data_IF_088238657826
#
_entry.id   IF_088238657826
#
_cell.length_a   1.000
_cell.length_b   1.000
_cell.length_c   1.000
_cell.angle_alpha   90.00
_cell.angle_beta   90.00
_cell.angle_gamma   90.00
#
_symmetry.space_group_name_H-M   'P 1'
#
loop_
_entity.id
_entity.type
_entity.pdbx_description
1 polymer ?
#
# COMPACT_ATOMS: atom_id res chain seq x y z
N UNK A 1 11.31 12.36 25.18
CA UNK A 1 11.23 12.22 23.73
C UNK A 1 11.61 10.45 23.20
N UNK A 2 10.78 10.04 23.61
CA UNK A 2 10.84 8.72 23.13
C UNK A 2 11.71 8.48 21.29
N UNK A 3 12.78 8.04 21.14
CA UNK A 3 13.32 7.56 19.79
C UNK A 3 13.06 6.13 19.57
N UNK A 4 12.29 6.32 17.91
CA UNK A 4 12.11 5.10 17.26
C UNK A 4 12.26 5.11 15.62
N UNK A 5 13.28 4.30 15.39
CA UNK A 5 13.84 4.28 14.38
C UNK A 5 13.88 2.44 13.73
N UNK A 6 12.73 2.44 13.31
CA UNK A 6 12.37 0.87 12.87
C UNK A 6 12.97 0.60 11.20
N UNK A 7 12.98 1.57 10.37
CA UNK A 7 12.57 1.49 9.29
C UNK A 7 14.67 2.07 9.35
N UNK A 8 15.65 1.63 9.13
CA UNK A 8 17.16 2.14 9.44
C UNK A 8 18.28 1.44 9.06
N UNK A 9 18.71 1.78 8.31
CA UNK A 9 19.69 0.44 7.48
C UNK A 9 21.33 1.36 7.84
N UNK A 10 22.37 0.38 7.28
CA UNK A 10 23.95 1.28 7.05
C UNK A 10 24.15 0.33 5.81
N UNK A 11 25.35 1.22 5.32
CA UNK A 11 26.52 0.47 4.16
C UNK A 11 27.29 1.11 4.42
N UNK A 12 28.36 0.63 4.00
CA UNK A 12 29.95 1.15 3.69
C UNK A 12 29.75 2.70 3.16
N UNK A 13 30.69 3.43 3.14
CA UNK A 13 30.79 4.30 2.33
C UNK A 13 31.22 4.55 0.69
N UNK A 14 30.81 5.35 -0.37
CA UNK A 14 31.19 4.80 -1.42
C UNK A 14 31.41 6.24 -1.76
N UNK A 15 31.89 6.54 -3.15
CA UNK A 15 32.68 7.41 -3.97
C UNK A 15 30.66 8.13 -4.69
N UNK A 16 30.88 9.41 -4.45
CA UNK A 16 29.58 9.61 -4.94
C UNK A 16 28.81 9.29 -6.41
N UNK A 17 29.85 9.52 -7.40
CA UNK A 17 29.37 8.37 -8.46
C UNK A 17 28.75 7.09 -8.53
N UNK A 18 28.96 6.35 -7.47
CA UNK A 18 28.71 4.96 -6.57
C UNK A 18 27.50 5.18 -6.02
N UNK A 19 27.24 6.20 -5.17
CA UNK A 19 26.19 6.08 -4.56
C UNK A 19 25.04 6.68 -5.68
N UNK A 20 25.37 7.60 -6.29
CA UNK A 20 24.29 8.02 -7.22
C UNK A 20 24.04 6.54 -8.20
N UNK A 21 24.68 6.26 -8.69
CA UNK A 21 24.30 4.95 -9.46
C UNK A 21 23.44 3.99 -8.60
N UNK A 22 23.95 3.42 -7.50
CA UNK A 22 23.31 2.38 -6.44
C UNK A 22 21.56 3.39 -6.03
N UNK A 23 21.46 4.46 -5.59
CA UNK A 23 20.42 5.09 -5.89
C UNK A 23 19.56 5.40 -6.65
N UNK A 24 19.93 5.42 -8.28
CA UNK A 24 18.98 5.42 -9.55
C UNK A 24 18.68 4.01 -9.62
N UNK A 25 19.56 3.28 -9.34
CA UNK A 25 19.32 1.63 -9.09
C UNK A 25 18.13 1.12 -8.69
N UNK A 26 18.25 1.54 -6.80
CA UNK A 26 17.39 1.61 -6.02
C UNK A 26 15.77 2.21 -6.64
N UNK A 27 15.97 3.13 -7.37
CA UNK A 27 14.88 4.22 -8.28
C UNK A 27 14.35 3.03 -8.63
N UNK A 28 14.82 2.67 -9.48
CA UNK A 28 13.94 1.34 -10.62
C UNK A 28 13.21 0.65 -10.00
N UNK A 29 13.81 -0.35 -9.00
CA UNK A 29 13.92 -1.40 -8.30
C UNK A 29 12.13 -1.38 -7.75
N UNK A 30 12.39 0.05 -6.68
CA UNK A 30 10.90 0.58 -6.07
C UNK A 30 10.23 0.70 -6.64
N UNK A 31 10.48 1.48 -8.19
CA UNK A 31 9.04 1.74 -9.50
C UNK A 31 8.49 0.55 -9.68
N UNK A 32 9.25 -0.46 -9.89
CA UNK A 32 8.42 -1.56 -10.59
C UNK A 32 7.22 -1.84 -9.44
N UNK A 33 7.70 -1.99 -8.14
CA UNK A 33 7.23 -2.62 -6.49
C UNK A 33 6.14 -1.33 -6.78
N UNK A 34 6.26 0.28 -6.85
CA UNK A 34 5.08 0.74 -7.06
C UNK A 34 4.02 0.97 -8.41
N UNK A 35 4.53 0.43 -9.14
CA UNK A 35 4.03 0.35 -10.18
C UNK A 35 2.91 -0.91 -10.31
N UNK A 36 3.60 -2.01 -9.82
CA UNK A 36 2.20 -3.22 -9.48
C UNK A 36 1.23 -2.89 -8.43
N UNK A 37 1.21 -2.26 -7.92
CA UNK A 37 0.63 -1.89 -6.57
C UNK A 37 -0.25 -1.10 -7.17
N UNK A 38 0.09 -0.05 -7.79
CA UNK A 38 -0.58 1.12 -8.12
C UNK A 38 -2.11 0.22 -9.28
N UNK A 39 -1.12 -0.29 -10.19
CA UNK A 39 -1.84 -0.62 -11.41
C UNK A 39 -3.17 -2.20 -10.79
N UNK A 40 -2.15 -2.99 -10.01
CA UNK A 40 -3.49 -3.71 -9.40
C UNK A 40 -4.56 -3.35 -8.81
N UNK A 41 -4.15 -1.64 -7.79
CA UNK A 41 -5.48 -1.57 -7.29
C UNK A 41 -6.23 -0.48 -8.41
N UNK A 42 -5.97 -0.12 -9.07
CA UNK A 42 -6.92 0.85 -10.24
C UNK A 42 -7.41 -0.30 -11.16
N UNK A 43 -7.38 -1.74 -10.99
CA UNK A 43 -7.75 -2.43 -12.17
C UNK A 43 -8.74 -3.21 -11.48
N UNK A 44 -8.22 -3.64 -9.73
CA UNK A 44 -9.54 -3.83 -8.97
C UNK A 44 -10.60 -3.21 -8.97
N UNK A 45 -10.18 -2.07 -8.41
CA UNK A 45 -11.47 -1.56 -8.66
C UNK A 45 -12.77 -1.05 -9.59
N UNK A 46 -11.57 -1.37 -10.62
CA UNK A 46 -12.18 -0.53 -12.29
C UNK A 46 -13.45 -2.14 -12.03
N UNK A 47 -12.72 -3.44 -12.05
CA UNK A 47 -13.43 -4.63 -12.56
C UNK A 47 -14.48 -4.67 -11.29
N UNK A 48 -14.71 -4.50 -9.91
CA UNK A 48 -15.48 -4.34 -8.67
C UNK A 48 -16.31 -3.77 -9.01
N UNK A 49 -16.09 -2.47 -9.50
CA UNK A 49 -17.54 -1.17 -9.92
C UNK A 49 -18.45 -1.66 -10.97
N UNK A 50 -16.99 -2.26 -11.81
CA UNK A 50 -18.19 -2.69 -13.30
C UNK A 50 -18.73 -3.80 -12.83
N UNK A 51 -18.04 -4.96 -12.28
CA UNK A 51 -19.24 -5.79 -11.85
C UNK A 51 -20.71 -5.84 -10.70
N UNK A 52 -19.97 -4.66 -9.71
CA UNK A 52 -21.48 -4.58 -8.97
C UNK A 52 -22.45 -3.52 -9.80
N UNK A 53 -22.09 -2.70 -10.50
CA UNK A 53 -22.94 -2.05 -11.85
C UNK A 53 -23.87 -2.53 -12.68
N UNK A 54 -23.39 -4.18 -13.07
CA UNK A 54 -24.36 -5.40 -13.23
C UNK A 54 -25.06 -5.70 -12.64
N UNK A 55 -24.11 -6.40 -10.91
CA UNK A 55 -25.35 -6.94 -10.03
C UNK A 55 -26.24 -6.15 -9.31
N UNK A 56 -26.07 -4.43 -9.55
CA UNK A 56 -26.86 -3.43 -8.55
C UNK A 56 -27.72 -2.84 -9.77
N UNK A 57 -28.33 -2.57 -10.78
CA UNK A 57 -28.72 -1.71 -11.98
C UNK A 57 -30.05 -0.94 -10.89
N UNK A 58 -30.54 -0.81 -10.14
CA UNK A 58 -31.19 -0.08 -9.18
C UNK A 58 -30.54 0.62 -8.78
N UNK A 59 -29.32 0.74 -8.13
CA UNK A 59 -28.25 1.35 -6.59
C UNK A 59 -27.33 2.44 -7.55
N UNK A 60 -28.53 3.78 -7.11
CA UNK A 60 -27.61 5.01 -7.78
C UNK A 60 -26.60 5.07 -7.56
N UNK A 61 -26.27 5.14 -5.86
CA UNK A 61 -24.57 5.49 -5.85
C UNK A 61 -23.69 4.00 -6.41
N UNK A 62 -23.76 3.05 -6.53
CA UNK A 62 -23.25 2.21 -7.08
C UNK A 62 -23.40 2.31 -8.57
N UNK A 63 -23.89 2.77 -9.31
CA UNK A 63 -24.32 3.57 -11.01
C UNK A 63 -23.08 4.91 -11.13
N UNK A 64 -23.17 5.75 -9.90
CA UNK A 64 -22.28 6.78 -9.79
C UNK A 64 -20.71 6.68 -10.02
N UNK A 65 -20.27 5.32 -9.29
CA UNK A 65 -19.49 4.73 -9.16
C UNK A 65 -18.21 4.91 -10.32
N UNK A 66 -17.06 5.11 -10.70
CA UNK A 66 -16.44 5.05 -11.61
C UNK A 66 -15.88 3.38 -11.93
N UNK A 67 -16.13 3.30 -13.14
CA UNK A 67 -16.37 2.23 -13.76
C UNK A 67 -15.43 1.85 -14.90
N UNK A 68 -14.56 3.13 -15.09
CA UNK A 68 -13.32 2.84 -16.39
C UNK A 68 -12.01 3.24 -15.84
N UNK A 69 -11.31 2.42 -16.34
CA UNK A 69 -9.68 2.48 -16.21
C UNK A 69 -9.40 3.81 -15.72
N UNK A 70 -9.52 5.27 -16.89
CA UNK A 70 -9.69 6.58 -16.66
C UNK A 70 -10.13 7.21 -15.30
N UNK A 71 -11.34 6.54 -15.26
CA UNK A 71 -11.96 7.29 -14.33
C UNK A 71 -11.32 6.84 -12.79
N UNK A 72 -11.46 5.40 -12.71
CA UNK A 72 -10.89 4.72 -11.54
C UNK A 72 -9.40 5.49 -11.12
N UNK A 73 -8.72 5.76 -12.31
CA UNK A 73 -7.06 6.46 -12.12
C UNK A 73 -7.35 7.80 -11.24
N UNK A 74 -8.23 8.75 -12.03
CA UNK A 74 -8.62 9.89 -11.56
C UNK A 74 -8.77 9.76 -10.44
N UNK A 75 -9.69 9.13 -9.73
CA UNK A 75 -10.19 8.96 -8.02
C UNK A 75 -9.17 8.56 -7.56
N UNK A 76 -8.61 7.67 -8.15
CA UNK A 76 -6.91 7.07 -7.42
C UNK A 76 -5.78 8.56 -7.18
N UNK A 77 -6.01 9.23 -7.84
CA UNK A 77 -5.14 10.66 -8.02
C UNK A 77 -5.57 11.23 -6.75
N UNK A 78 -6.71 11.38 -6.94
CA UNK A 78 -7.43 12.38 -6.10
C UNK A 78 -6.90 11.78 -4.44
N UNK A 79 -7.57 10.59 -4.71
CA UNK A 79 -6.86 10.00 -3.27
C UNK A 79 -6.01 9.78 -2.58
N UNK A 80 -4.75 9.98 -3.60
CA UNK A 80 -3.40 10.40 -3.30
C UNK A 80 -3.11 11.43 -2.62
N UNK A 81 -3.61 12.53 -3.71
CA UNK A 81 -3.11 13.97 -3.29
C UNK A 81 -4.09 13.98 -1.78
N UNK A 82 -4.67 13.99 -1.28
CA UNK A 82 -5.74 14.36 -0.57
C UNK A 82 -5.08 13.17 1.48
N UNK A 83 -4.81 11.90 0.68
CA UNK A 83 -4.00 11.51 1.73
C UNK A 83 -2.51 11.66 2.12
N UNK A 84 -2.05 12.13 0.88
CA UNK A 84 -0.34 13.28 0.85
C UNK A 84 -0.49 14.85 1.61
N UNK A 85 -1.70 15.55 1.55
CA UNK A 85 -2.00 16.81 2.20
C UNK A 85 -3.01 16.78 3.79
N UNK A 86 -3.32 15.67 4.06
CA UNK A 86 -4.32 15.62 5.31
C UNK A 86 -3.17 14.59 5.98
N UNK A 87 -1.87 13.95 5.65
CA UNK A 87 -1.60 13.02 6.14
C UNK A 87 -1.68 11.76 6.75
N UNK A 88 -2.83 11.39 5.91
CA UNK A 88 -3.51 10.00 6.12
C UNK A 88 -2.67 9.01 5.36
N UNK A 89 -2.28 7.66 6.25
CA UNK A 89 -1.67 6.38 5.62
C UNK A 89 -2.73 5.57 5.67
N UNK A 90 -3.14 5.67 4.37
CA UNK A 90 -4.04 4.70 3.58
C UNK A 90 -2.83 3.75 2.79
N UNK A 91 -2.30 2.77 2.94
CA UNK A 91 -1.06 1.84 2.31
C UNK A 91 -1.74 1.35 1.08
N UNK A 92 -2.93 1.06 0.66
CA UNK A 92 -3.05 0.97 -0.92
C UNK A 92 -3.21 2.30 -1.41
N UNK A 93 -3.58 3.46 -1.08
CA UNK A 93 -2.72 4.28 -2.42
C UNK A 93 -1.27 5.15 -1.95
N UNK A 94 -1.32 5.10 -0.62
CA UNK A 94 -0.03 5.82 -0.22
C UNK A 94 1.45 4.99 -0.94
N UNK A 95 1.78 5.58 -1.74
CA UNK A 95 3.03 4.55 -2.44
C UNK A 95 4.51 5.01 -2.08
N UNK A 96 4.54 6.43 -1.19
CA UNK A 96 5.39 7.25 -1.54
C UNK A 96 6.58 6.25 -0.76
N UNK A 97 7.75 6.62 -1.09
CA UNK A 97 9.15 6.36 -0.91
C UNK A 97 10.32 7.95 -0.88
N UNK A 98 10.42 8.38 0.27
CA UNK A 98 11.66 9.49 0.61
C UNK A 98 12.87 8.32 1.60
N UNK A 99 13.80 8.97 1.43
CA UNK A 99 15.09 7.79 2.12
C UNK A 99 16.11 9.60 2.40
N UNK A 100 16.49 9.24 4.02
CA UNK A 100 17.22 10.63 4.24
C UNK A 100 18.51 9.30 4.85
N UNK A 101 19.49 10.14 4.24
CA UNK A 101 20.81 9.94 4.32
C UNK A 101 22.20 10.73 4.91
N UNK A 102 22.88 10.03 5.78
CA UNK A 102 24.10 10.26 6.99
C UNK A 102 25.21 10.24 6.36
N UNK A 103 25.98 10.49 6.04
CA UNK A 103 27.78 9.77 6.07
C UNK A 103 28.25 10.01 7.23
N UNK A 104 28.88 9.35 7.90
CA UNK A 104 29.50 9.56 9.48
C UNK A 104 30.78 8.34 9.21
N UNK A 105 31.87 8.85 9.05
CA UNK A 105 33.03 8.03 9.22
C UNK A 105 33.04 7.54 7.97
N UNK A 106 33.17 5.86 8.01
CA UNK A 106 33.33 4.78 6.88
C UNK A 106 32.07 4.01 6.79
N UNK A 107 31.06 4.95 7.13
CA UNK A 107 29.28 4.48 6.65
C UNK A 107 27.92 5.57 6.69
N UNK A 108 27.65 4.99 5.50
CA UNK A 108 26.17 5.66 5.04
C UNK A 108 24.70 4.80 5.81
N UNK A 109 24.13 5.90 7.01
CA UNK A 109 23.39 5.75 7.61
C UNK A 109 22.01 6.26 7.11
N UNK A 110 20.94 5.44 6.79
CA UNK A 110 20.18 6.12 6.17
C UNK A 110 18.37 5.58 6.76
N UNK A 111 17.49 6.12 6.38
CA UNK A 111 16.00 5.71 6.77
C UNK A 111 14.95 6.22 5.89
N UNK A 112 14.12 5.12 5.35
CA UNK A 112 13.03 5.20 4.48
C UNK A 112 11.99 4.98 5.48
N UNK A 113 11.26 6.59 4.69
CA UNK A 113 10.36 7.28 5.16
C UNK A 113 9.15 6.43 4.08
N UNK A 114 8.80 5.29 4.81
CA UNK A 114 7.60 4.77 3.46
C UNK A 114 6.83 3.55 4.32
N UNK A 115 5.29 3.28 4.15
CA UNK A 115 4.45 2.35 4.94
C UNK A 115 4.16 1.45 4.12
N UNK A 116 5.16 1.08 2.86
CA UNK A 116 5.28 -0.20 1.87
C UNK A 116 6.30 -0.86 2.60
N UNK A 117 5.68 -2.00 3.29
CA UNK A 117 6.98 -3.01 3.63
C UNK A 117 7.62 -3.90 2.54
N UNK A 118 7.02 -4.02 1.64
CA UNK A 118 7.64 -4.42 -0.34
C UNK A 118 9.00 -3.60 -0.22
N UNK A 119 8.78 -2.45 -0.23
CA UNK A 119 9.96 -1.50 -0.22
C UNK A 119 10.74 -1.58 0.87
N UNK A 120 10.53 -1.94 2.41
CA UNK A 120 11.32 -2.12 3.58
C UNK A 120 12.39 -2.95 3.53
N UNK A 121 11.66 -4.81 2.70
CA UNK A 121 11.97 -6.04 2.10
C UNK A 121 12.65 -6.10 1.25
N UNK A 122 12.48 -5.24 -0.12
CA UNK A 122 13.68 -4.97 -0.83
C UNK A 122 14.60 -3.64 -0.85
N UNK A 123 14.51 -3.03 0.42
CA UNK A 123 16.24 -2.28 0.87
C UNK A 123 16.86 -3.62 1.58
N UNK A 124 16.11 -4.27 2.70
CA UNK A 124 16.90 -4.98 3.65
C UNK A 124 17.31 -6.42 3.07
N UNK A 125 16.95 -6.81 1.23
CA UNK A 125 17.72 -7.86 0.61
C UNK A 125 18.68 -7.30 -0.30
N UNK A 126 19.10 -5.58 -0.19
CA UNK A 126 20.05 -5.49 -0.55
C UNK A 126 21.65 -5.99 -0.46
N UNK A 127 22.55 -5.73 -0.93
CA UNK A 127 23.54 -6.58 -0.90
C UNK A 127 24.39 -5.38 -0.01
N UNK A 128 25.43 -5.47 1.11
CA UNK A 128 26.42 -4.75 1.84
C UNK A 128 25.09 -3.83 2.39
N UNK A 129 23.89 -3.94 2.97
CA UNK A 129 22.92 -3.37 3.79
C UNK A 129 22.61 -4.01 4.76
N UNK A 130 22.52 -3.23 6.13
CA UNK A 130 22.47 -4.25 7.48
C UNK A 130 21.33 -3.02 8.22
N UNK A 131 20.82 -3.78 8.69
CA UNK A 131 19.19 -3.20 9.53
C UNK A 131 20.64 -2.59 10.74
N UNK A 132 19.91 -1.22 11.18
CA UNK A 132 20.58 -0.58 11.96
C UNK A 132 19.31 0.42 13.02
N UNK A 133 18.71 0.16 12.98
CA UNK A 133 17.45 0.59 14.20
C UNK A 133 17.69 0.54 15.62
N UNK A 134 16.96 1.54 15.94
CA UNK A 134 16.92 2.03 17.16
C UNK A 134 16.41 2.69 17.69
N UNK A 135 15.72 1.95 18.77
CA UNK A 135 14.74 2.85 20.10
C UNK A 135 14.93 2.62 21.72
N UNK A 136 14.75 3.54 22.34
CA UNK A 136 14.96 3.77 23.63
C UNK A 136 13.83 3.08 24.66
N UNK A 137 12.50 2.89 24.10
CA UNK A 137 11.33 3.21 24.79
C UNK A 137 10.79 1.71 25.39
N UNK A 138 12.09 0.46 24.67
CA UNK A 138 11.33 -0.92 24.98
C UNK A 138 13.11 -1.69 25.06
N UNK A 139 12.83 -3.09 25.37
CA UNK A 139 14.26 -3.52 25.12
C UNK A 139 14.68 -3.85 23.73
N UNK A 140 15.84 -3.88 24.19
CA UNK A 140 16.39 -4.28 22.60
C UNK A 140 16.66 -5.01 22.06
N UNK A 141 16.50 -5.59 20.88
CA UNK A 141 16.53 -6.80 20.27
C UNK A 141 17.65 -8.30 20.87
N UNK A 142 16.77 -9.40 21.09
CA UNK A 142 17.61 -9.98 21.49
C UNK A 142 18.93 -10.15 21.60
N UNK A 143 19.40 -10.81 19.52
CA UNK A 143 20.27 -10.83 18.78
C UNK A 143 20.89 -9.68 19.05
N UNK A 144 21.18 -8.67 19.61
CA UNK A 144 21.67 -7.53 19.69
C UNK A 144 22.72 -7.23 20.98
N UNK A 145 23.40 -7.28 20.84
CA UNK A 145 24.62 -7.38 22.23
C UNK A 145 24.41 -5.72 23.17
N UNK A 146 24.29 -5.66 24.32
CA UNK A 146 23.67 -4.23 25.07
C UNK A 146 25.04 -3.60 24.65
N UNK A 147 26.29 -3.81 24.35
CA UNK A 147 26.99 -2.88 23.85
C UNK A 147 27.24 -2.66 22.42
N UNK A 148 26.58 -3.40 21.24
CA UNK A 148 26.04 -3.20 20.32
C UNK A 148 24.95 -1.93 20.38
N UNK A 149 24.07 -2.02 20.81
CA UNK A 149 23.11 -1.17 21.16
C UNK A 149 23.24 0.16 21.93
N UNK A 150 23.77 0.23 22.60
CA UNK A 150 24.58 1.28 23.20
C UNK A 150 25.83 2.06 22.26
N UNK A 151 25.97 1.29 21.20
CA UNK A 151 26.48 2.04 19.84
C UNK A 151 26.02 2.85 19.08
N UNK A 152 24.57 1.84 18.61
CA UNK A 152 23.54 2.37 17.68
C UNK A 152 23.04 3.75 18.22
N UNK A 153 22.92 3.80 19.35
CA UNK A 153 22.61 5.11 20.35
C UNK A 153 23.20 5.80 20.45
N UNK A 154 24.88 5.97 20.16
CA UNK A 154 25.71 6.84 20.28
C UNK A 154 25.57 7.58 19.17
N UNK A 155 25.69 6.67 18.19
CA UNK A 155 25.50 6.57 16.42
C UNK A 155 24.33 8.30 16.11
N UNK A 156 23.19 7.75 16.49
CA UNK A 156 21.86 7.86 15.92
C UNK A 156 22.10 9.37 16.75
N UNK A 157 22.13 9.29 18.11
CA UNK A 157 22.22 10.34 18.88
C UNK A 157 23.48 11.34 18.19
N UNK A 158 24.78 11.16 17.75
CA UNK A 158 25.42 12.06 16.87
C UNK A 158 25.28 12.46 15.46
N UNK A 159 24.44 11.70 14.96
CA UNK A 159 23.45 11.99 13.83
C UNK A 159 22.71 13.23 14.31
N UNK A 160 21.83 13.19 15.03
CA UNK A 160 20.72 13.47 15.78
C UNK A 160 21.13 15.45 16.26
N UNK A 161 21.95 15.25 16.88
CA UNK A 161 22.94 15.90 17.37
C UNK A 161 21.41 16.54 18.60
N UNK A 162 21.07 18.04 18.32
CA UNK A 162 20.04 18.71 19.33
C UNK A 162 18.85 19.02 17.66
N UNK A 163 19.06 18.80 16.87
CA UNK A 163 18.57 18.89 15.60
C UNK A 163 17.20 18.03 15.41
N UNK A 164 16.02 18.11 14.87
CA UNK A 164 15.38 17.28 14.07
C UNK A 164 15.70 16.21 13.03
N UNK A 165 15.82 15.04 12.93
CA UNK A 165 16.00 14.24 11.86
C UNK A 165 16.15 14.47 10.83
N UNK A 166 14.93 15.06 9.98
CA UNK A 166 14.99 15.93 9.02
C UNK A 166 15.71 17.02 8.56
N UNK A 167 16.63 17.53 9.13
CA UNK A 167 17.19 18.99 8.72
C UNK A 167 18.27 18.83 8.98
N UNK A 168 19.07 17.42 8.97
CA UNK A 168 20.96 17.15 8.79
C UNK A 168 21.16 15.89 7.79
N UNK A 169 20.37 15.78 6.94
CA UNK A 169 20.32 14.41 5.99
C UNK A 169 20.64 14.52 4.49
N UNK A 170 20.60 14.17 3.65
CA UNK A 170 20.17 14.21 2.15
C UNK A 170 18.94 13.45 2.05
N UNK A 171 17.65 14.37 1.38
CA UNK A 171 16.66 13.71 1.67
C UNK A 171 16.68 13.74 -0.19
N UNK A 172 16.23 12.19 -0.26
CA UNK A 172 16.15 11.91 -1.93
C UNK A 172 14.14 11.18 -1.57
N UNK A 173 13.37 12.25 -2.59
CA UNK A 173 12.09 11.03 -3.14
C UNK A 173 12.30 10.33 -4.06
N UNK A 174 12.50 8.69 -3.74
CA UNK A 174 12.54 8.18 -4.85
C UNK A 174 11.28 7.56 -5.81
N UNK A 175 10.12 7.59 -5.00
CA UNK A 175 8.87 6.95 -5.40
C UNK A 175 8.19 8.87 -4.84
N UNK A 176 7.37 9.36 -5.28
CA UNK A 176 6.14 10.22 -5.01
C UNK A 176 5.37 10.58 -6.72
N UNK A 177 4.81 11.66 -6.46
CA UNK A 177 3.91 11.94 -7.03
C UNK A 177 3.81 11.58 -8.85
N UNK A 178 5.18 12.01 -9.34
CA UNK A 178 5.67 12.29 -10.69
C UNK A 178 6.06 10.40 -11.49
N UNK A 179 6.00 9.63 -10.33
CA UNK A 179 6.20 8.51 -10.90
C UNK A 179 4.58 7.44 -10.99
N UNK A 180 3.70 7.91 -10.70
CA UNK A 180 2.17 7.81 -10.56
C UNK A 180 1.75 7.68 -12.25
N UNK A 181 2.23 6.60 -13.36
CA UNK A 181 1.33 6.59 -14.30
C UNK A 181 0.39 5.82 -14.71
N UNK A 182 -0.54 6.28 -15.34
CA UNK A 182 -1.76 5.86 -15.90
C UNK A 182 -1.38 4.27 -16.33
N UNK A 183 -2.53 3.66 -15.98
CA UNK A 183 -2.19 1.89 -16.36
C UNK A 183 -2.00 2.19 -18.22
N UNK A 184 -1.47 0.77 -18.88
CA UNK A 184 -1.77 0.68 -20.40
C UNK A 184 -1.73 -0.22 -20.97
N UNK A 185 -2.39 -0.51 -21.77
CA UNK A 185 -2.92 -2.28 -22.35
C UNK A 185 -1.52 -2.64 -22.37
N UNK A 186 -1.43 -4.27 -22.42
CA UNK A 186 -0.80 -5.04 -22.07
C UNK A 186 0.20 -4.97 -20.91
N UNK A 187 -0.28 -3.76 -19.53
CA UNK A 187 0.52 -4.09 -18.09
C UNK A 187 -1.18 -4.68 -17.16
N UNK A 188 -2.32 -4.47 -17.90
CA UNK A 188 -3.25 -4.50 -16.77
C UNK A 188 -4.22 -6.27 -16.46
N UNK A 189 -3.84 -6.58 -17.87
CA UNK A 189 -4.49 -7.72 -17.92
C UNK A 189 -3.70 -9.06 -16.61
N UNK A 190 -2.68 -8.51 -16.64
CA UNK A 190 -2.23 -9.40 -15.32
C UNK A 190 -2.56 -9.25 -14.32
N UNK A 191 -3.32 -8.09 -14.08
CA UNK A 191 -3.98 -7.49 -12.51
C UNK A 191 -5.63 -8.02 -12.49
N UNK A 192 -6.27 -8.33 -13.48
CA UNK A 192 -7.46 -8.91 -13.74
C UNK A 192 -7.87 -9.99 -12.88
N UNK A 193 -8.65 -9.97 -11.97
CA UNK A 193 -8.96 -10.87 -10.91
C UNK A 193 -9.69 -12.02 -11.61
N UNK A 194 -9.48 -13.71 -11.52
CA UNK A 194 -10.38 -14.14 -12.18
C UNK A 194 -11.43 -14.88 -11.65
N UNK A 195 -12.93 -14.98 -12.47
CA UNK A 195 -14.27 -15.08 -12.44
C UNK A 195 -14.61 -15.29 -11.02
N UNK A 196 -13.94 -16.36 -10.43
CA UNK A 196 -14.49 -16.74 -9.23
C UNK A 196 -13.86 -15.90 -8.01
N UNK A 197 -12.61 -14.96 -7.88
CA UNK A 197 -12.66 -13.99 -7.41
C UNK A 197 -13.92 -12.87 -7.66
N UNK A 198 -14.00 -12.38 -8.87
CA UNK A 198 -14.68 -11.65 -8.78
C UNK A 198 -16.32 -11.60 -8.47
N UNK A 199 -16.43 -12.74 -8.77
CA UNK A 199 -18.14 -13.45 -8.11
C UNK A 199 -18.03 -13.84 -6.89
N UNK A 200 -16.97 -13.92 -5.31
CA UNK A 200 -17.15 -13.71 -4.71
C UNK A 200 -17.11 -12.26 -3.94
N UNK A 201 -16.26 -11.61 -4.80
CA UNK A 201 -16.25 -9.76 -4.26
C UNK A 201 -17.93 -9.44 -4.03
N UNK A 202 -17.97 -9.61 -5.30
CA UNK A 202 -19.67 -9.14 -5.73
C UNK A 202 -21.02 -9.75 -4.81
N UNK A 203 -20.91 -11.33 -4.66
CA UNK A 203 -21.30 -11.48 -3.87
C UNK A 203 -21.56 -11.63 -2.37
N UNK A 204 -20.43 -11.18 -1.74
CA UNK A 204 -19.99 -10.46 -0.68
C UNK A 204 -21.02 -8.91 -0.29
N UNK A 205 -20.99 -8.00 -1.44
CA UNK A 205 -21.68 -6.93 -1.28
C UNK A 205 -23.05 -7.27 -1.27
N UNK A 206 -23.40 -8.27 -2.26
CA UNK A 206 -25.12 -8.29 -2.51
C UNK A 206 -25.02 -8.99 -0.93
N UNK A 207 -24.76 -10.23 -0.69
CA UNK A 207 -25.13 -10.43 0.59
C UNK A 207 -25.53 -9.48 1.59
N UNK A 208 -24.44 -8.78 2.08
CA UNK A 208 -24.60 -7.39 3.09
C UNK A 208 -25.79 -6.33 2.75
N UNK A 209 -25.39 -6.29 1.29
CA UNK A 209 -26.54 -5.21 1.38
C UNK A 209 -28.20 -6.06 1.13
N UNK A 210 -28.54 -6.96 0.82
CA UNK A 210 -29.80 -7.62 1.58
C UNK A 210 -29.79 -7.76 2.94
N UNK A 211 -28.92 -7.82 3.73
CA UNK A 211 -29.06 -8.36 4.88
C UNK A 211 -29.36 -6.72 5.67
N UNK A 212 -28.68 -5.77 5.50
CA UNK A 212 -28.85 -4.38 5.91
C UNK A 212 -30.26 -3.71 5.68
N UNK A 213 -30.88 -4.23 4.18
CA UNK A 213 -32.48 -4.11 3.96
C UNK A 213 -32.79 -4.69 4.67
N UNK A 214 -32.80 -5.68 5.54
CA UNK A 214 -33.50 -6.74 6.50
C UNK A 214 -33.73 -6.25 7.92
N UNK A 215 -32.29 -6.16 8.30
CA UNK A 215 -31.99 -5.66 9.46
C UNK A 215 -32.69 -4.31 10.08
N UNK A 216 -34.30 -4.04 11.06
CA UNK A 216 -34.63 -2.83 11.44
C UNK A 216 -33.27 -2.43 12.20
N UNK A 217 -32.38 -2.69 12.98
CA UNK A 217 -31.26 -2.27 14.05
C UNK A 217 -30.71 -1.10 13.15
N UNK A 218 -30.83 -0.04 13.89
CA UNK A 218 -29.53 1.21 13.58
C UNK A 218 -27.86 0.08 13.88
N UNK A 219 -27.41 -0.47 12.81
CA UNK A 219 -26.31 -1.32 12.47
C UNK A 219 -25.82 0.04 12.11
N UNK A 220 -24.63 0.80 13.27
CA UNK A 220 -23.58 1.88 12.70
C UNK A 220 -22.85 1.03 11.56
N UNK A 221 -23.21 1.78 10.11
CA UNK A 221 -22.49 1.46 9.13
C UNK A 221 -21.29 1.55 8.88
N UNK A 222 -20.41 2.53 9.94
CA UNK A 222 -19.48 3.12 9.84
C UNK A 222 -18.30 1.53 10.72
N UNK A 223 -18.64 1.08 11.40
CA UNK A 223 -18.59 0.06 11.68
C UNK A 223 -18.06 -1.64 10.81
N UNK A 224 -17.03 -1.34 10.39
CA UNK A 224 -16.65 -2.58 9.48
C UNK A 224 -16.08 -4.13 9.81
N UNK A 225 -16.14 -3.86 11.33
CA UNK A 225 -15.79 -4.97 12.16
C UNK A 225 -17.50 -5.89 11.97
N UNK A 226 -18.63 -5.17 12.84
CA UNK A 226 -19.74 -5.98 12.27
C UNK A 226 -20.10 -6.48 11.13
N UNK A 227 -19.50 -5.56 9.69
CA UNK A 227 -19.98 -6.37 8.48
C UNK A 227 -19.13 -7.63 8.13
N UNK A 228 -17.81 -7.76 8.50
CA UNK A 228 -16.39 -8.74 8.60
C UNK A 228 -16.98 -9.95 9.27
N UNK A 229 -17.71 -9.64 10.91
CA UNK A 229 -17.57 -10.76 11.63
C UNK A 229 -18.75 -11.51 10.70
N UNK A 230 -19.92 -10.66 10.36
CA UNK A 230 -21.39 -11.20 9.74
C UNK A 230 -20.71 -12.02 8.86
N UNK A 231 -20.30 -11.36 7.79
CA UNK A 231 -19.50 -11.80 6.91
C UNK A 231 -18.92 -13.53 6.71
N UNK A 232 -18.69 -13.96 7.88
CA UNK A 232 -17.84 -14.89 8.51
C UNK A 232 -18.81 -15.79 9.17
N UNK A 233 -19.89 -15.65 9.16
CA UNK A 233 -20.82 -16.35 10.33
C UNK A 233 -21.26 -17.13 9.68
N UNK A 234 -22.19 -18.59 9.89
CA UNK A 234 -23.01 -19.34 8.97
C UNK A 234 -23.94 -18.71 8.49
N UNK A 235 -24.73 -17.95 8.81
CA UNK A 235 -25.38 -17.08 7.83
C UNK A 235 -24.98 -16.26 6.69
N UNK A 236 -23.94 -14.99 7.17
CA UNK A 236 -23.43 -14.89 6.29
C UNK A 236 -22.95 -15.70 5.05
N UNK A 237 -22.04 -17.00 5.72
CA UNK A 237 -21.62 -17.49 4.31
C UNK A 237 -22.62 -18.51 3.23
N UNK A 238 -23.66 -18.65 4.07
CA UNK A 238 -24.81 -19.26 3.30
C UNK A 238 -25.73 -18.13 2.07
N UNK A 239 -25.72 -16.66 2.52
CA UNK A 239 -26.25 -15.69 1.86
C UNK A 239 -25.30 -15.68 0.98
N UNK A 240 -23.98 -15.99 1.12
CA UNK A 240 -22.55 -15.14 -0.05
C UNK A 240 -23.31 -16.59 -1.38
N UNK A 241 -23.20 -17.54 -0.98
CA UNK A 241 -23.62 -18.98 -1.64
C UNK A 241 -25.02 -18.79 -2.56
N UNK A 242 -25.89 -18.11 -1.60
CA UNK A 242 -27.10 -17.38 -2.94
C UNK A 242 -26.72 -16.71 -3.76
N UNK A 243 -26.45 -15.43 -3.39
CA UNK A 243 -25.62 -14.40 -4.30
C UNK A 243 -24.63 -14.95 -5.30
N UNK A 244 -23.64 -15.96 -4.92
CA UNK A 244 -23.21 -16.30 -6.00
C UNK A 244 -24.19 -16.57 -7.51
N UNK A 245 -24.96 -17.71 -6.63
CA UNK A 245 -25.71 -18.17 -8.03
C UNK A 245 -27.22 -17.57 -8.60
N UNK A 246 -26.96 -16.44 -8.19
CA UNK A 246 -27.68 -14.99 -8.25
C UNK A 246 -26.58 -13.93 -9.73
N UNK A 247 -26.14 -14.22 -8.93
CA UNK A 247 -25.25 -13.17 -10.11
C UNK A 247 -24.14 -13.84 -10.89
N UNK A 248 -23.61 -15.25 -11.11
CA UNK A 248 -22.62 -15.55 -11.77
C UNK A 248 -23.10 -15.57 -13.47
N UNK A 249 -24.60 -15.44 -14.01
CA UNK A 249 -24.78 -15.97 -15.09
C UNK A 249 -24.87 -14.41 -15.39
N UNK A 250 -25.00 -13.19 -14.60
CA UNK A 250 -24.92 -11.76 -15.13
C UNK A 250 -23.44 -11.56 -15.12
N UNK A 251 -22.27 -11.71 -14.71
CA UNK A 251 -21.59 -11.74 -14.91
C UNK A 251 -20.56 -12.26 -15.97
N UNK A 252 -19.64 -11.24 -16.98
CA UNK A 252 -18.98 -12.00 -17.91
C UNK A 252 -17.69 -12.58 -17.51
N UNK A 253 -17.62 -14.31 -17.98
CA UNK A 253 -16.88 -15.07 -17.62
C UNK A 253 -15.05 -14.15 -17.33
N UNK A 254 -14.94 -13.74 -18.36
CA UNK A 254 -13.70 -13.52 -19.03
C UNK A 254 -13.49 -12.06 -19.30
N UNK A 255 -12.68 -10.70 -18.38
CA UNK A 255 -12.44 -9.67 -18.73
C UNK A 255 -11.48 -9.31 -19.89
N UNK A 256 -10.73 -8.48 -20.29
CA UNK A 256 -10.37 -8.23 -21.29
C UNK A 256 -9.83 -6.80 -21.39
N UNK A 257 -8.55 -6.08 -21.15
CA UNK A 257 -8.76 -4.35 -21.32
C UNK A 257 -9.71 -3.36 -21.90
N UNK A 258 -10.51 -3.97 -23.16
CA UNK A 258 -11.16 -3.33 -23.96
C UNK A 258 -12.28 -3.09 -22.89
N UNK A 259 -12.88 -4.15 -22.55
CA UNK A 259 -13.87 -4.18 -21.12
C UNK A 259 -13.71 -3.12 -19.81
N UNK A 260 -12.42 -2.68 -19.88
CA UNK A 260 -11.86 -1.40 -18.87
C UNK A 260 -11.62 -0.24 -18.72
N UNK A 261 -12.16 -0.27 -20.74
CA UNK A 261 -11.93 1.08 -21.12
C UNK A 261 -13.25 1.86 -21.32
#
# INVERSE_FOLDING_TARGET
>A
MSVKLYNAWRMPTMSMSKFQHWLNQLRRDLQVIADRAIRSEIVRRTVRNKDLKIAFPNNKQIQTAPSSLTSNWIEFMGEYRTSREMKLRNPLVYVECEIIFHFKGNFIYFLALTDQSAYTDLISALPNIEEYGYWDNTDKPDAISARAWKQRQRIWESIFGNTQFMLGGLVFMLIGEYNIAMPKQGTVEEFIPDFNTRLNEVAKELAWNEYMSKTTETVDVSNSFDHYMWLKSLEGLAAREVAKNLIKDLLKPELTYDDLV
#
